data_IF_615791366751
#
_entry.id   IF_615791366751
#
_cell.length_a   1.000
_cell.length_b   1.000
_cell.length_c   1.000
_cell.angle_alpha   90.00
_cell.angle_beta   90.00
_cell.angle_gamma   90.00
#
_symmetry.space_group_name_H-M   'P 1'
#
loop_
_entity.id
_entity.type
_entity.pdbx_description
1 polymer ?
#
# COMPACT_ATOMS: atom_id res chain seq x y z
N UNK A 1 -34.69 -29.80 4.17
CA UNK A 1 -33.82 -30.82 4.35
C UNK A 1 -32.73 -30.37 2.85
N UNK A 2 -32.53 -28.85 2.89
CA UNK A 2 -31.79 -28.20 1.96
C UNK A 2 -30.72 -29.17 1.30
N UNK A 3 -30.70 -29.39 0.21
CA UNK A 3 -29.58 -30.27 -0.79
C UNK A 3 -28.54 -28.74 -1.21
N UNK A 4 -27.44 -29.14 -0.78
CA UNK A 4 -26.16 -28.02 -1.33
C UNK A 4 -25.94 -28.82 -3.03
N UNK A 5 -26.62 -27.59 -3.76
CA UNK A 5 -25.71 -28.60 -4.98
C UNK A 5 -23.99 -27.63 -4.91
N UNK A 6 -23.24 -28.66 -4.92
CA UNK A 6 -21.83 -28.42 -5.49
C UNK A 6 -22.02 -28.40 -6.94
N UNK A 7 -21.43 -27.53 -7.68
CA UNK A 7 -21.40 -27.84 -8.91
C UNK A 7 -19.87 -28.10 -8.95
N UNK A 8 -19.74 -29.24 -9.75
CA UNK A 8 -17.96 -29.85 -9.98
C UNK A 8 -17.77 -28.46 -11.15
N UNK A 9 -16.68 -27.73 -11.25
CA UNK A 9 -16.22 -27.23 -12.45
C UNK A 9 -15.55 -29.22 -13.14
N UNK A 10 -16.30 -28.76 -14.34
CA UNK A 10 -15.85 -30.04 -15.44
C UNK A 10 -14.81 -29.54 -15.77
N UNK A 11 -13.88 -30.54 -15.84
CA UNK A 11 -12.48 -31.10 -16.33
C UNK A 11 -12.73 -31.12 -18.31
N UNK A 12 -12.44 -30.36 -19.24
CA UNK A 12 -12.65 -30.56 -20.52
C UNK A 12 -11.71 -30.59 -21.29
N UNK A 13 -10.95 -31.88 -21.45
CA UNK A 13 -9.08 -32.02 -21.92
C UNK A 13 -10.49 -31.63 -23.33
N UNK A 14 -9.23 -31.18 -23.94
CA UNK A 14 -9.78 -30.71 -25.78
C UNK A 14 -7.97 -30.06 -26.13
N UNK A 15 -7.83 -31.14 -27.21
CA UNK A 15 -6.52 -30.94 -28.23
C UNK A 15 -6.24 -30.12 -28.39
N UNK A 16 -4.69 -29.50 -28.76
CA UNK A 16 -4.60 -28.27 -29.54
C UNK A 16 -4.55 -27.39 -30.68
N UNK A 17 -5.02 -26.48 -30.86
CA UNK A 17 -4.59 -25.88 -32.39
C UNK A 17 -3.34 -24.81 -31.62
N UNK A 18 -2.06 -25.04 -32.60
CA UNK A 18 -1.16 -23.91 -32.24
C UNK A 18 -1.71 -22.44 -33.22
N UNK A 19 -2.45 -21.82 -32.72
CA UNK A 19 -2.75 -20.01 -33.40
C UNK A 19 -1.72 -19.61 -32.54
N UNK A 20 -0.59 -18.98 -32.94
CA UNK A 20 0.19 -18.55 -32.38
C UNK A 20 -0.28 -16.82 -32.66
N UNK A 21 -1.50 -16.68 -32.34
CA UNK A 21 -1.91 -15.38 -32.04
C UNK A 21 -2.03 -14.56 -30.53
N UNK A 22 -1.30 -13.43 -30.60
CA UNK A 22 -0.97 -12.66 -29.51
C UNK A 22 -2.46 -12.71 -28.62
N UNK A 23 -3.20 -13.65 -28.11
CA UNK A 23 -4.19 -12.76 -27.31
C UNK A 23 -3.65 -12.02 -26.06
N UNK A 24 -3.85 -10.28 -26.66
CA UNK A 24 -4.05 -9.34 -25.94
C UNK A 24 -4.76 -9.66 -24.79
N UNK A 25 -4.40 -10.20 -24.13
CA UNK A 25 -5.30 -10.21 -22.59
C UNK A 25 -6.09 -8.52 -22.64
N UNK A 26 -7.36 -8.68 -22.53
CA UNK A 26 -8.14 -7.36 -22.09
C UNK A 26 -7.66 -7.55 -20.31
N UNK A 27 -6.86 -6.79 -20.17
CA UNK A 27 -6.86 -6.54 -18.51
C UNK A 27 -8.94 -5.98 -18.29
N UNK A 28 -9.37 -6.76 -17.60
CA UNK A 28 -10.34 -6.47 -17.04
C UNK A 28 -9.95 -6.91 -15.89
N UNK A 29 -10.22 -6.19 -14.70
CA UNK A 29 -10.25 -6.51 -13.45
C UNK A 29 -11.31 -7.59 -13.12
N UNK A 30 -11.32 -8.75 -12.18
CA UNK A 30 -12.49 -9.60 -11.90
C UNK A 30 -12.80 -8.27 -11.16
N UNK A 31 -14.41 -8.47 -10.10
CA UNK A 31 -15.24 -7.26 -9.63
C UNK A 31 -16.17 -8.64 -8.29
N UNK A 32 -15.32 -8.22 -7.60
CA UNK A 32 -16.25 -8.72 -6.19
C UNK A 32 -16.77 -7.98 -5.46
N UNK A 33 -18.37 -7.85 -5.32
CA UNK A 33 -19.45 -6.72 -4.60
C UNK A 33 -20.12 -7.59 -3.55
N UNK A 34 -20.14 -6.89 -2.89
CA UNK A 34 -21.32 -7.23 -1.81
C UNK A 34 -20.94 -7.63 -0.69
N UNK A 35 -21.98 -7.92 0.38
CA UNK A 35 -21.60 -7.67 1.72
C UNK A 35 -21.55 -9.20 2.26
N UNK A 36 -19.97 -9.98 2.69
CA UNK A 36 -19.86 -11.23 3.05
C UNK A 36 -19.79 -11.94 1.70
N UNK A 37 -19.60 -11.54 0.72
CA UNK A 37 -19.20 -12.32 -0.56
C UNK A 37 -17.60 -12.25 -0.44
N UNK A 38 -17.24 -13.98 -0.35
CA UNK A 38 -15.79 -13.87 -0.67
C UNK A 38 -15.13 -14.85 -1.67
N UNK A 39 -13.97 -14.59 -2.24
CA UNK A 39 -13.21 -14.73 -3.16
C UNK A 39 -11.93 -15.37 -2.56
N UNK A 40 -11.67 -16.24 -3.02
CA UNK A 40 -10.11 -16.99 -2.96
C UNK A 40 -9.33 -16.91 -4.29
N UNK A 41 -7.99 -16.04 -4.26
CA UNK A 41 -7.23 -16.42 -5.35
C UNK A 41 -5.91 -17.09 -4.78
N UNK A 42 -5.80 -18.19 -5.30
CA UNK A 42 -5.10 -19.66 -5.18
C UNK A 42 -3.45 -19.77 -6.03
N UNK A 43 -2.70 -20.51 -5.34
CA UNK A 43 -1.35 -20.24 -6.37
C UNK A 43 -1.58 -21.20 -7.49
N UNK A 44 -1.28 -20.61 -8.78
CA UNK A 44 -1.61 -21.23 -10.23
C UNK A 44 -2.99 -20.58 -10.82
N UNK A 45 -3.59 -19.82 -10.09
CA UNK A 45 -4.67 -19.17 -10.87
C UNK A 45 -4.04 -17.95 -12.30
N UNK A 46 -5.04 -17.48 -12.51
CA UNK A 46 -4.76 -15.99 -13.92
C UNK A 46 -4.35 -15.31 -12.65
N UNK A 47 -3.16 -14.15 -13.11
CA UNK A 47 -2.87 -13.37 -12.19
C UNK A 47 -3.25 -12.10 -13.04
N UNK A 48 -4.36 -11.57 -12.51
CA UNK A 48 -5.39 -10.29 -12.64
C UNK A 48 -5.44 -9.36 -11.77
N UNK A 49 -6.15 -8.05 -12.49
CA UNK A 49 -6.22 -6.79 -11.07
C UNK A 49 -7.48 -7.56 -10.53
N UNK A 50 -7.93 -6.94 -9.21
CA UNK A 50 -8.94 -6.97 -8.62
C UNK A 50 -9.60 -6.00 -8.12
N UNK A 51 -11.33 -5.45 -8.21
CA UNK A 51 -11.95 -4.54 -7.77
C UNK A 51 -12.92 -5.33 -6.54
N UNK A 52 -12.73 -4.81 -5.36
CA UNK A 52 -13.51 -5.56 -4.28
C UNK A 52 -14.21 -4.09 -3.71
N UNK A 53 -15.71 -4.31 -3.39
CA UNK A 53 -16.51 -3.16 -2.68
C UNK A 53 -17.37 -3.78 -1.93
N UNK A 54 -18.24 -3.18 -1.14
CA UNK A 54 -19.18 -3.16 -0.84
C UNK A 54 -19.34 -4.62 0.67
N UNK A 55 -18.29 -4.38 1.32
CA UNK A 55 -18.09 -5.71 2.13
C UNK A 55 -17.90 -6.94 2.04
N UNK A 56 -17.13 -6.82 0.60
CA UNK A 56 -16.88 -7.92 0.27
C UNK A 56 -15.49 -8.69 0.47
N UNK A 57 -14.86 -9.57 0.74
CA UNK A 57 -13.37 -10.36 0.86
C UNK A 57 -12.85 -10.73 -0.09
N UNK A 58 -11.75 -10.14 -0.50
CA UNK A 58 -10.32 -11.35 -1.38
C UNK A 58 -9.64 -11.62 -0.20
N UNK A 59 -9.84 -12.74 -0.71
CA UNK A 59 -7.97 -13.97 0.04
C UNK A 59 -7.22 -13.90 -0.97
N UNK A 60 -6.26 -13.81 -0.76
CA UNK A 60 -4.26 -14.48 -1.73
C UNK A 60 -4.31 -14.98 -1.09
N UNK A 61 -4.26 -16.52 -1.70
CA UNK A 61 -3.10 -17.35 -0.62
C UNK A 61 -1.98 -17.20 -1.39
N UNK A 62 -1.26 -18.52 0.08
CA UNK A 62 0.92 -18.36 -0.64
C UNK A 62 1.01 -18.99 -1.45
N UNK A 63 1.96 -17.93 -2.52
CA UNK A 63 2.74 -18.13 -3.78
C UNK A 63 0.99 -18.11 -4.47
N UNK A 64 0.17 -17.54 -4.84
CA UNK A 64 -0.63 -16.67 -5.20
C UNK A 64 0.15 -15.01 -5.38
N UNK A 65 -0.64 -14.78 -6.60
CA UNK A 65 -0.12 -13.47 -7.38
C UNK A 65 -1.25 -13.09 -7.88
N UNK A 66 -1.04 -11.53 -7.69
CA UNK A 66 -2.70 -10.65 -8.24
C UNK A 66 -1.57 -9.20 -9.15
N UNK A 67 -2.32 -8.95 -9.94
CA UNK A 67 -1.84 -7.54 -10.21
C UNK A 67 -2.57 -6.43 -9.43
N UNK A 68 -3.13 -5.73 -9.48
CA UNK A 68 -3.26 -4.13 -8.72
C UNK A 68 -5.03 -4.66 -8.29
N UNK A 69 -5.13 -3.99 -7.08
CA UNK A 69 -5.96 -4.48 -6.18
C UNK A 69 -6.62 -3.02 -5.84
N UNK A 70 -7.92 -3.07 -6.03
CA UNK A 70 -8.72 -2.00 -5.03
C UNK A 70 -9.77 -1.87 -4.66
N UNK A 71 -9.74 -2.11 -3.40
CA UNK A 71 -10.62 -1.99 -2.05
C UNK A 71 -11.38 -0.83 -1.68
N UNK A 72 -12.79 -1.13 -1.93
CA UNK A 72 -13.80 0.13 -1.44
C UNK A 72 -14.77 -0.19 -0.40
N UNK A 73 -15.43 0.43 0.11
CA UNK A 73 -17.01 0.43 0.71
C UNK A 73 -17.23 -0.37 1.62
N UNK A 74 -15.93 -0.35 2.77
CA UNK A 74 -15.82 -1.92 3.66
C UNK A 74 -15.16 -3.37 3.07
N UNK A 75 -14.48 -3.19 2.33
CA UNK A 75 -14.26 -4.36 1.91
C UNK A 75 -12.73 -5.06 2.69
N UNK A 76 -12.61 -6.38 2.56
CA UNK A 76 -11.99 -6.50 3.34
C UNK A 76 -10.47 -7.27 2.41
N UNK A 77 -9.17 -6.88 2.29
CA UNK A 77 -8.30 -7.98 1.83
C UNK A 77 -7.49 -8.43 2.37
N UNK A 78 -7.52 -10.01 2.15
CA UNK A 78 -6.15 -10.69 3.18
C UNK A 78 -4.88 -11.11 1.94
N UNK A 79 -3.77 -11.14 2.34
CA UNK A 79 -2.53 -11.41 1.59
C UNK A 79 -1.66 -12.28 2.64
N UNK A 80 -2.07 -13.62 2.20
CA UNK A 80 -0.90 -14.24 2.96
C UNK A 80 0.33 -14.91 2.38
N UNK A 81 1.53 -14.92 2.33
CA UNK A 81 2.59 -15.31 1.61
C UNK A 81 2.21 -15.00 -0.09
N UNK A 82 2.04 -13.53 -0.40
CA UNK A 82 1.07 -13.52 -1.63
C UNK A 82 2.30 -12.63 -2.27
N UNK A 83 1.90 -12.40 -3.58
CA UNK A 83 2.54 -11.36 -4.02
C UNK A 83 1.20 -10.61 -5.11
N UNK A 84 1.46 -9.20 -4.79
CA UNK A 84 0.63 -7.63 -5.75
C UNK A 84 1.57 -7.00 -6.56
N UNK A 85 1.64 -6.87 -7.64
CA UNK A 85 2.30 -6.15 -8.35
C UNK A 85 1.79 -5.03 -9.26
N UNK A 86 1.74 -3.69 -8.86
CA UNK A 86 0.97 -2.79 -9.74
C UNK A 86 1.26 -2.71 -11.27
N UNK A 87 0.84 -3.10 -12.24
CA UNK A 87 1.14 -2.34 -13.14
C UNK A 87 2.33 -3.10 -14.15
N UNK A 88 2.72 -4.14 -14.05
CA UNK A 88 3.94 -4.69 -14.67
C UNK A 88 3.96 -4.17 -16.22
N UNK A 89 3.27 -3.58 -17.04
CA UNK A 89 3.68 -3.30 -18.39
C UNK A 89 2.43 -2.44 -18.88
N UNK A 90 1.82 -1.31 -17.53
CA UNK A 90 1.08 -0.33 -18.39
C UNK A 90 1.94 0.87 -18.10
N UNK A 91 1.47 1.83 -19.69
CA UNK A 91 1.66 3.35 -19.74
C UNK A 91 1.22 4.31 -18.23
N UNK A 92 0.05 3.46 -17.53
CA UNK A 92 -0.86 4.12 -16.26
C UNK A 92 0.24 4.35 -15.04
N UNK A 93 0.05 4.87 -14.53
CA UNK A 93 0.67 5.06 -13.28
C UNK A 93 -0.53 3.72 -12.27
N UNK A 94 0.05 2.68 -11.74
CA UNK A 94 -1.06 1.74 -11.15
C UNK A 94 -0.63 1.16 -9.80
N UNK A 95 -1.25 1.28 -8.95
CA UNK A 95 -1.19 1.49 -7.49
C UNK A 95 -0.74 -0.22 -7.15
N UNK A 96 -0.42 -0.97 -6.20
CA UNK A 96 -0.44 -1.94 -6.12
C UNK A 96 -1.15 -2.77 -5.20
N UNK A 97 -1.52 -1.96 -4.38
CA UNK A 97 -2.90 -2.20 -3.86
C UNK A 97 -3.34 -0.75 -3.12
N UNK A 98 -5.07 -0.65 -3.41
CA UNK A 98 -5.40 0.65 -2.99
C UNK A 98 -6.64 0.55 -2.21
N UNK A 99 -6.83 0.85 -1.08
CA UNK A 99 -7.83 0.78 0.30
C UNK A 99 -8.62 2.19 0.25
N UNK A 100 -9.73 2.43 0.35
CA UNK A 100 -10.55 3.74 -0.13
C UNK A 100 -12.14 3.31 0.76
N UNK A 101 -11.89 3.73 2.65
CA UNK A 101 -12.46 2.98 3.00
C UNK A 101 -13.02 1.49 3.14
N UNK A 102 -11.52 0.84 3.69
CA UNK A 102 -11.33 -0.69 3.59
C UNK A 102 -10.45 -1.02 4.57
N UNK A 103 -10.23 -2.32 4.73
CA UNK A 103 -9.55 -2.90 5.32
C UNK A 103 -8.32 -4.21 4.76
N UNK A 104 -7.34 -4.04 5.02
CA UNK A 104 -6.60 -5.58 4.82
C UNK A 104 -5.29 -5.64 6.10
N UNK A 105 -5.29 -7.08 5.75
CA UNK A 105 -4.76 -8.16 6.89
C UNK A 105 -3.64 -8.22 5.48
N UNK A 106 -1.56 -8.23 5.63
CA UNK A 106 -0.83 -8.62 4.76
C UNK A 106 0.24 -9.20 5.25
N UNK A 107 0.58 -10.00 5.52
CA UNK A 107 1.44 -11.59 6.31
C UNK A 107 2.68 -12.24 5.09
N UNK A 108 3.51 -12.15 5.52
CA UNK A 108 4.81 -12.81 4.38
C UNK A 108 4.31 -12.71 3.22
N UNK A 109 4.17 -11.25 2.65
CA UNK A 109 3.41 -10.85 1.47
C UNK A 109 4.26 -9.82 0.84
N UNK A 110 4.72 -9.83 -1.02
CA UNK A 110 4.92 -8.66 -1.58
C UNK A 110 3.97 -7.86 -2.31
N UNK A 111 3.99 -6.32 -1.79
CA UNK A 111 3.17 -5.46 -2.62
C UNK A 111 4.53 -4.44 -3.37
N UNK A 112 4.31 -4.46 -4.84
CA UNK A 112 5.17 -3.38 -5.67
C UNK A 112 4.02 -2.54 -6.33
N UNK A 113 5.13 -1.41 -6.60
CA UNK A 113 4.39 -0.95 -7.71
C UNK A 113 5.69 -0.42 -8.63
N UNK A 114 5.97 -0.88 -9.98
CA UNK A 114 7.28 -0.17 -10.69
C UNK A 114 6.81 1.29 -11.10
N UNK A 115 5.92 1.73 -11.47
CA UNK A 115 5.66 3.41 -11.53
C UNK A 115 4.87 4.21 -10.55
N UNK A 116 4.55 3.65 -9.79
CA UNK A 116 3.61 4.50 -9.00
C UNK A 116 3.33 3.95 -7.42
N UNK A 117 2.66 4.16 -6.15
CA UNK A 117 2.56 3.65 -5.17
C UNK A 117 2.58 2.23 -4.57
N UNK A 118 3.19 1.62 -4.10
CA UNK A 118 2.71 0.15 -3.43
C UNK A 118 1.21 -0.21 -2.68
N UNK A 119 1.38 0.93 -1.58
CA UNK A 119 0.20 0.76 -0.84
C UNK A 119 -0.21 1.97 -0.53
N UNK A 120 -1.83 1.97 -0.86
CA UNK A 120 -2.54 3.15 -0.70
C UNK A 120 -3.42 3.44 0.11
N UNK A 121 -3.86 3.96 1.83
CA UNK A 121 -4.88 4.10 2.03
C UNK A 121 -5.11 5.93 2.30
N UNK A 122 -6.60 5.71 2.15
CA UNK A 122 -7.42 6.59 2.63
C UNK A 122 -8.88 6.56 3.13
N UNK A 123 -9.45 7.59 3.39
CA UNK A 123 -11.14 7.74 3.55
C UNK A 123 -11.38 6.33 4.74
N UNK A 124 -10.34 6.31 6.11
CA UNK A 124 -9.80 6.12 7.48
C UNK A 124 -10.22 4.72 6.63
N UNK A 125 -9.37 4.04 6.28
CA UNK A 125 -8.35 3.07 5.86
C UNK A 125 -7.81 2.23 6.96
N UNK A 126 -7.80 1.07 6.97
CA UNK A 126 -6.15 0.35 8.78
C UNK A 126 -5.75 -1.04 6.93
N UNK A 127 -4.49 -1.14 7.62
CA UNK A 127 -3.90 -2.22 7.17
C UNK A 127 -2.89 -2.35 8.14
N UNK A 128 -2.96 -3.72 8.45
CA UNK A 128 -1.62 -4.91 9.27
C UNK A 128 -0.53 -5.41 8.46
N UNK A 129 0.38 -5.49 8.52
CA UNK A 129 1.43 -5.45 7.74
C UNK A 129 2.88 -5.98 8.35
N UNK A 130 2.72 -7.29 8.35
CA UNK A 130 3.48 -8.18 9.12
C UNK A 130 4.56 -8.94 8.12
N UNK A 131 5.72 -9.18 8.46
CA UNK A 131 6.82 -10.04 8.04
C UNK A 131 6.91 -9.87 6.35
N UNK A 132 6.48 -8.87 5.48
CA UNK A 132 6.16 -8.02 4.54
C UNK A 132 7.40 -7.05 3.98
N UNK A 133 7.16 -7.12 2.80
CA UNK A 133 7.78 -5.96 1.66
C UNK A 133 7.34 -5.33 0.95
N UNK A 134 7.37 -3.86 0.91
CA UNK A 134 6.14 -3.01 0.20
C UNK A 134 7.17 -2.03 -0.27
N UNK A 135 7.24 -2.10 -1.73
CA UNK A 135 8.47 -1.53 -2.73
C UNK A 135 7.66 -0.74 -3.97
N UNK A 136 7.35 0.64 -3.84
CA UNK A 136 7.11 1.47 -4.80
C UNK A 136 7.35 2.72 -5.44
N UNK A 137 7.29 3.29 -6.41
CA UNK A 137 7.63 4.83 -6.99
C UNK A 137 7.12 5.69 -6.52
N UNK A 138 7.76 6.61 -6.57
CA UNK A 138 7.69 7.84 -5.66
C UNK A 138 7.43 7.76 -3.61
N UNK A 139 6.00 6.90 -3.98
CA UNK A 139 6.03 6.32 -2.17
C UNK A 139 6.30 4.64 -2.46
N UNK A 140 6.82 4.25 -0.71
CA UNK A 140 6.44 2.96 -0.81
C UNK A 140 4.89 2.91 -0.10
N UNK A 141 4.82 3.51 0.94
CA UNK A 141 3.24 3.92 1.35
C UNK A 141 2.74 5.02 1.28
N UNK A 142 1.53 5.45 1.25
CA UNK A 142 0.63 6.67 1.18
C UNK A 142 -0.29 6.74 2.41
N UNK A 143 -0.68 7.03 3.71
CA UNK A 143 -1.48 6.79 4.14
C UNK A 143 -2.65 8.15 4.27
N UNK A 144 -3.83 8.64 4.46
CA UNK A 144 -4.43 9.36 4.25
C UNK A 144 -5.63 9.40 4.84
N UNK A 145 -6.30 10.74 5.03
CA UNK A 145 -7.56 11.11 6.14
C UNK A 145 -7.91 10.07 6.74
N UNK A 146 -7.52 10.37 7.65
CA UNK A 146 -7.93 9.60 9.30
C UNK A 146 -7.54 7.99 8.96
N UNK A 147 -6.74 7.63 8.01
CA UNK A 147 -6.48 5.84 7.98
C UNK A 147 -5.26 5.84 8.95
N UNK A 148 -4.96 4.31 9.44
CA UNK A 148 -4.25 3.85 9.64
C UNK A 148 -3.15 2.62 9.44
N UNK A 149 -1.87 2.94 9.50
CA UNK A 149 -1.13 1.24 9.09
C UNK A 149 -0.59 1.10 10.18
N UNK A 150 -0.37 -0.04 10.51
CA UNK A 150 0.81 -0.92 11.44
C UNK A 150 1.77 -1.84 10.76
N UNK A 151 2.83 -1.30 10.69
CA UNK A 151 4.05 -2.11 10.17
C UNK A 151 5.12 -2.82 11.42
N UNK A 152 4.96 -4.27 10.92
CA UNK A 152 5.62 -4.87 12.23
C UNK A 152 6.98 -5.97 11.45
N UNK A 153 7.81 -5.81 11.84
CA UNK A 153 9.19 -6.74 10.91
C UNK A 153 8.57 -7.19 9.52
N UNK A 154 8.60 -5.54 8.88
CA UNK A 154 8.50 -5.27 7.54
C UNK A 154 10.03 -4.09 7.40
N UNK A 155 9.53 -4.29 5.70
CA UNK A 155 10.11 -3.56 5.13
C UNK A 155 9.46 -2.98 3.98
N UNK A 156 9.82 -1.37 4.23
CA UNK A 156 9.00 -0.17 3.09
C UNK A 156 10.57 0.19 2.87
N UNK A 157 10.14 0.50 0.86
CA UNK A 157 10.65 1.01 0.41
C UNK A 157 10.06 2.60 -0.11
N UNK A 158 10.08 3.70 -0.90
CA UNK A 158 9.92 4.65 -2.17
C UNK A 158 11.45 4.41 -2.53
N UNK A 159 11.39 4.47 -4.29
CA UNK A 159 11.85 5.09 -4.93
C UNK A 159 11.61 6.60 -5.47
N UNK A 160 12.75 7.15 -5.76
CA UNK A 160 11.97 8.34 -6.55
C UNK A 160 11.88 8.53 -8.15
N UNK A 161 10.80 9.37 -7.80
CA UNK A 161 9.88 9.05 -8.86
C UNK A 161 10.83 10.67 -10.23
N UNK A 162 11.77 11.39 -9.79
CA UNK A 162 12.48 11.92 -10.41
C UNK A 162 12.27 13.88 -10.43
N UNK A 163 11.04 14.07 -9.09
CA UNK A 163 10.81 15.56 -9.24
C UNK A 163 11.69 15.65 -8.05
N UNK A 164 11.42 17.36 -7.53
CA UNK A 164 12.26 18.25 -6.69
C UNK A 164 11.28 19.25 -6.05
N UNK A 165 9.47 19.01 -5.96
CA UNK A 165 9.07 19.16 -4.51
C UNK A 165 8.69 18.80 -3.90
N UNK A 166 8.14 19.21 -2.94
CA UNK A 166 7.88 18.39 -1.78
C UNK A 166 7.23 17.07 -1.23
N UNK A 167 6.08 16.57 -2.78
CA UNK A 167 5.59 15.79 -2.85
C UNK A 167 5.69 14.99 -3.67
N UNK A 168 7.57 15.08 -4.27
CA UNK A 168 7.90 14.62 -5.35
C UNK A 168 8.95 13.48 -5.17
N UNK A 169 7.72 12.63 -5.24
CA UNK A 169 8.45 10.90 -4.67
C UNK A 169 9.92 10.66 -3.82
N UNK A 170 10.48 8.96 -3.63
CA UNK A 170 11.42 8.92 -2.85
C UNK A 170 11.36 8.77 -1.57
N UNK A 171 9.63 8.96 -1.07
CA UNK A 171 9.18 8.59 0.60
C UNK A 171 8.79 6.81 0.93
N UNK A 172 9.55 6.85 1.68
CA UNK A 172 9.55 5.48 2.21
C UNK A 172 7.78 5.15 2.58
N UNK A 173 7.31 6.16 3.92
CA UNK A 173 6.16 6.22 4.28
C UNK A 173 5.78 7.71 4.32
N UNK A 174 4.30 8.09 3.60
CA UNK A 174 4.05 9.36 3.76
C UNK A 174 2.71 9.49 4.66
N UNK A 175 2.35 10.19 5.56
CA UNK A 175 1.46 10.65 6.29
C UNK A 175 0.74 11.96 6.00
N UNK A 176 -0.92 12.13 5.59
CA UNK A 176 -1.57 13.30 4.67
C UNK A 176 -2.65 13.28 5.62
N UNK A 177 -2.15 13.24 7.11
CA UNK A 177 -3.39 13.52 8.11
C UNK A 177 -3.66 11.71 8.71
N UNK A 178 -2.99 10.96 7.91
CA UNK A 178 -2.70 9.03 8.36
C UNK A 178 -2.09 9.27 9.64
N UNK A 179 -1.96 7.80 10.29
CA UNK A 179 -1.25 7.59 11.45
C UNK A 179 -0.42 6.20 11.20
N UNK A 180 0.72 5.91 11.35
CA UNK A 180 1.52 4.98 11.17
C UNK A 180 1.85 4.52 12.68
N UNK A 181 2.31 2.85 13.23
CA UNK A 181 3.01 2.43 14.06
C UNK A 181 4.04 1.16 13.40
N UNK A 182 5.20 1.91 13.69
CA UNK A 182 6.37 1.17 13.02
C UNK A 182 7.29 0.24 13.94
N UNK A 183 7.00 -1.08 14.06
CA UNK A 183 6.97 -1.85 15.49
C UNK A 183 7.85 -2.90 15.07
N UNK A 184 8.50 -3.64 16.08
CA UNK A 184 9.52 -5.42 15.80
C UNK A 184 10.27 -5.11 14.80
N UNK A 185 11.11 -4.10 14.44
CA UNK A 185 12.18 -4.15 14.08
C UNK A 185 12.04 -3.89 12.35
N UNK A 186 10.85 -2.99 12.11
CA UNK A 186 10.71 -2.76 10.74
C UNK A 186 11.48 -1.38 10.52
N UNK A 187 11.99 -1.45 9.22
CA UNK A 187 12.44 -0.38 8.17
C UNK A 187 12.35 0.52 7.41
N UNK A 188 12.16 1.28 7.44
CA UNK A 188 11.37 2.00 5.70
C UNK A 188 12.37 3.11 5.69
N UNK A 189 12.55 2.74 4.45
CA UNK A 189 13.28 3.95 3.26
C UNK A 189 13.06 4.19 2.90
N UNK A 190 13.35 5.67 1.90
CA UNK A 190 12.74 6.60 1.10
C UNK A 190 13.91 7.17 0.45
N UNK A 191 14.27 6.90 -0.80
CA UNK A 191 15.56 7.09 -2.03
C UNK A 191 15.57 9.04 -1.30
N UNK A 192 14.74 10.35 -0.69
CA UNK A 192 14.54 10.83 -0.30
C UNK A 192 14.60 11.04 1.17
N UNK A 193 13.32 10.63 1.57
CA UNK A 193 12.91 11.11 2.66
C UNK A 193 12.39 9.64 3.54
N UNK A 194 12.51 8.93 4.91
CA UNK A 194 11.89 7.93 5.38
C UNK A 194 10.41 8.25 5.66
N UNK A 195 10.43 9.23 6.31
CA UNK A 195 8.64 9.36 6.74
C UNK A 195 8.35 10.86 6.24
N UNK A 196 6.96 11.20 5.76
CA UNK A 196 7.16 12.41 5.16
C UNK A 196 5.41 12.76 6.05
N UNK A 197 5.47 13.36 6.79
CA UNK A 197 4.06 13.98 7.11
C UNK A 197 3.87 15.30 7.04
N UNK A 198 2.56 15.28 6.49
CA UNK A 198 1.94 16.77 6.03
C UNK A 198 0.64 16.47 6.51
N UNK A 199 -0.29 17.53 6.66
CA UNK A 199 -1.44 17.94 6.84
C UNK A 199 -2.68 17.86 5.77
N UNK A 200 -3.46 16.87 5.95
CA UNK A 200 -4.80 16.20 4.83
C UNK A 200 -4.57 17.41 4.03
N UNK A 201 -5.41 17.43 2.42
CA UNK A 201 -6.09 18.22 2.06
C UNK A 201 -7.40 18.70 1.72
N UNK A 202 -7.90 17.76 2.52
CA UNK A 202 -9.44 17.77 2.61
C UNK A 202 -9.97 18.98 3.22
N UNK A 203 -11.15 19.72 2.65
CA UNK A 203 -11.96 20.88 3.32
C UNK A 203 -12.31 20.87 4.59
N UNK A 204 -12.54 19.81 5.62
CA UNK A 204 -13.34 20.20 6.73
C UNK A 204 -12.44 21.03 7.56
N UNK A 205 -13.39 21.77 8.86
CA UNK A 205 -12.19 21.53 10.00
C UNK A 205 -11.39 21.09 10.94
N UNK A 206 -11.61 19.81 10.71
CA UNK A 206 -11.57 18.30 11.61
C UNK A 206 -10.12 18.06 10.74
N UNK A 207 -9.42 18.59 10.43
CA UNK A 207 -7.69 18.29 9.56
C UNK A 207 -7.42 16.57 10.69
N UNK A 208 -7.16 15.72 10.17
CA UNK A 208 -6.42 14.71 11.14
C UNK A 208 -4.88 15.16 11.20
N UNK A 209 -3.95 15.20 12.28
CA UNK A 209 -3.06 15.35 12.78
C UNK A 209 -2.11 14.14 12.82
N UNK A 210 -1.13 14.24 11.05
CA UNK A 210 -0.52 13.24 10.49
C UNK A 210 0.89 12.56 12.30
N UNK A 211 0.80 11.44 12.21
CA UNK A 211 1.16 10.74 13.40
C UNK A 211 1.94 9.44 13.19
N UNK A 212 2.88 9.45 13.64
CA UNK A 212 4.16 8.17 13.67
C UNK A 212 4.46 7.81 14.90
N UNK A 213 4.16 6.83 15.22
CA UNK A 213 5.36 6.04 16.29
C UNK A 213 6.34 5.01 15.67
N UNK A 214 7.71 5.38 16.23
CA UNK A 214 8.62 4.50 15.72
C UNK A 214 9.54 3.65 17.13
N UNK A 215 9.37 2.72 16.93
CA UNK A 215 9.59 1.53 18.31
C UNK A 215 9.94 0.73 17.62
N UNK A 216 11.37 0.49 18.47
CA UNK A 216 12.36 -0.77 18.08
C UNK A 216 13.08 -0.99 16.68
N UNK A 217 12.40 0.13 15.81
CA UNK A 217 12.37 0.61 14.47
C UNK A 217 13.42 1.08 13.93
N UNK A 218 13.90 0.77 12.45
CA UNK A 218 14.37 2.03 11.82
C UNK A 218 13.50 2.73 10.45
N UNK A 219 14.19 4.19 10.48
CA UNK A 219 13.66 5.23 9.43
C UNK A 219 14.87 5.73 8.55
N UNK A 220 15.02 5.79 7.39
CA UNK A 220 16.35 5.63 6.77
C UNK A 220 15.66 6.87 5.10
N UNK A 221 16.38 8.15 5.33
CA UNK A 221 16.48 9.20 4.00
C UNK A 221 17.05 9.23 3.81
N UNK A 222 17.50 8.48 2.11
CA UNK A 222 18.99 8.27 2.10
C UNK A 222 20.11 9.55 1.19
N UNK A 223 19.20 10.54 0.47
CA UNK A 223 19.80 11.39 0.42
C UNK A 223 19.17 13.18 1.08
N UNK A 224 17.97 12.38 1.96
CA UNK A 224 16.95 14.24 2.52
C UNK A 224 17.34 12.86 3.86
N UNK A 225 16.48 13.90 4.81
CA UNK A 225 16.07 13.51 5.88
C UNK A 225 15.66 12.35 6.40
N UNK A 226 15.56 11.63 8.03
CA UNK A 226 14.57 10.55 8.32
C UNK A 226 13.29 10.85 8.31
N UNK A 227 12.97 12.15 8.64
CA UNK A 227 11.63 12.29 9.02
C UNK A 227 11.39 14.11 8.22
N UNK A 228 10.84 14.07 7.61
CA UNK A 228 10.04 15.49 6.85
C UNK A 228 9.16 15.87 7.59
N UNK A 229 8.63 16.65 8.01
CA UNK A 229 7.40 17.32 8.57
C UNK A 229 7.26 18.71 8.35
N UNK A 230 6.12 19.02 6.69
CA UNK A 230 5.81 19.96 6.20
C UNK A 230 4.48 20.08 5.48
N UNK A 231 3.74 20.86 4.83
CA UNK A 231 3.26 21.03 4.21
C UNK A 231 3.00 21.35 2.58
N UNK A 232 2.27 20.82 1.62
CA UNK A 232 1.97 20.95 0.47
C UNK A 232 1.42 21.96 0.02
N UNK A 233 0.84 23.00 0.99
CA UNK A 233 0.24 24.11 0.69
C UNK A 233 0.53 25.09 1.99
N UNK A 234 1.34 26.34 2.00
CA UNK A 234 1.23 27.19 2.53
C UNK A 234 0.22 27.91 3.64
N UNK A 235 -0.87 27.83 3.26
CA UNK A 235 -2.34 28.25 3.96
C UNK A 235 -2.71 27.48 5.14
N UNK A 236 -2.03 25.98 5.16
CA UNK A 236 -2.33 25.16 5.88
C UNK A 236 -1.10 24.68 6.49
N UNK A 237 -0.46 25.10 7.45
CA UNK A 237 0.90 24.87 8.28
C UNK A 237 0.56 22.98 8.76
N UNK A 238 1.85 22.62 8.55
CA UNK A 238 1.33 21.01 9.41
C UNK A 238 2.01 21.15 10.82
N UNK A 239 1.13 20.61 11.80
CA UNK A 239 1.50 19.79 12.45
C UNK A 239 1.36 18.55 12.38
N UNK A 240 2.30 18.22 13.52
CA UNK A 240 2.52 16.97 13.37
C UNK A 240 2.92 16.01 14.60
N UNK A 241 2.79 14.53 15.32
CA UNK A 241 2.76 13.81 16.26
C UNK A 241 3.85 12.53 15.92
N UNK A 242 5.56 12.94 16.02
CA UNK A 242 6.18 11.68 16.37
C UNK A 242 6.27 11.35 17.36
N UNK A 243 6.61 10.18 17.70
CA UNK A 243 7.00 9.31 19.09
C UNK A 243 8.27 8.10 18.39
N UNK A 244 9.64 8.40 19.02
CA UNK A 244 10.27 7.58 19.37
C UNK A 244 10.87 6.88 20.28
N UNK A 245 10.98 5.57 19.99
CA UNK A 245 11.02 4.96 21.40
C UNK A 245 11.79 3.48 21.00
N UNK A 246 12.00 2.63 22.41
CA UNK A 246 12.87 1.24 22.52
C UNK A 246 13.53 0.90 21.55
N UNK A 247 14.78 1.82 21.39
CA UNK A 247 15.78 1.95 20.68
C UNK A 247 16.24 1.89 19.13
N UNK A 248 14.63 2.94 18.74
CA UNK A 248 14.90 3.36 17.25
C UNK A 248 15.94 3.56 16.74
N UNK A 249 15.94 3.81 15.57
CA UNK A 249 17.63 4.36 14.92
C UNK A 249 16.87 5.51 13.59
N UNK A 250 17.34 6.53 13.26
CA UNK A 250 16.59 7.66 12.86
C UNK A 250 18.14 7.53 11.76
N UNK A 251 18.50 7.72 10.09
CA UNK A 251 19.04 8.23 9.70
C UNK A 251 18.69 9.17 8.59
N UNK A 252 19.18 10.19 7.93
CA UNK A 252 19.22 11.16 7.37
C UNK A 252 20.42 11.28 7.01
N UNK A 253 20.83 10.96 5.31
CA UNK A 253 21.97 10.85 4.32
C UNK A 253 22.34 12.29 4.25
N UNK A 254 21.45 13.34 4.30
CA UNK A 254 21.55 14.64 4.84
C UNK A 254 22.07 15.50 5.71
N UNK A 255 22.38 14.39 6.71
CA UNK A 255 22.67 14.91 7.88
C UNK A 255 21.45 15.08 9.21
N UNK A 256 20.05 15.51 7.95
CA UNK A 256 19.30 15.80 9.25
C UNK A 256 18.64 14.82 9.99
N UNK A 257 17.93 14.96 10.83
CA UNK A 257 17.07 13.44 11.40
C UNK A 257 15.84 13.78 11.07
N UNK A 258 15.24 15.27 11.60
CA UNK A 258 13.91 15.49 11.69
C UNK A 258 14.41 17.45 10.96
N UNK A 259 13.43 17.45 9.76
CA UNK A 259 13.25 18.39 9.33
C UNK A 259 11.96 19.30 9.09
N UNK A 260 11.74 20.16 9.48
CA UNK A 260 10.60 21.21 9.19
C UNK A 260 10.72 21.94 8.31
N UNK A 261 9.98 22.06 7.31
CA UNK A 261 10.38 22.91 5.86
C UNK A 261 8.52 22.63 5.02
N UNK A 262 8.37 23.80 4.24
CA UNK A 262 7.50 24.21 3.58
C UNK A 262 6.22 23.96 4.51
N UNK A 263 6.62 24.74 5.66
CA UNK A 263 5.35 24.77 6.86
C UNK A 263 4.56 26.11 6.70
#
# INVERSE_FOLDING_TARGET
MNGKLIVPKRSCLVMAILASGSLSANLQADTITGPGVVSTVESGDAVESWVVSDGATLNVASRAATEQIVASGGAQINLTGATVTGAPSSSREINGLDLQNASATISDSTVTSSNSFALVLANVSTASVSGSEISGVGRGVSVAAGSDIVLSNSNVYGSDAGGTGFLDGGHGVALFGGRATIENGSVVTGDKTGLLLSADSGSTPEAFTPSAIVDGSTIIGNTGSAILVGSYNDVRPSEAVVTIQNGSTLVGGNGIILEVANN
#
